data_IF_434062779791
#
_entry.id   IF_434062779791
#
_cell.length_a   1.000
_cell.length_b   1.000
_cell.length_c   1.000
_cell.angle_alpha   90.00
_cell.angle_beta   90.00
_cell.angle_gamma   90.00
#
_symmetry.space_group_name_H-M   'P 1'
#
loop_
_entity.id
_entity.type
_entity.pdbx_description
1 polymer ?
#
# COMPACT_ATOMS: atom_id res chain seq x y z
N UNK A 1 -26.67 6.68 14.39
CA UNK A 1 -24.69 6.74 13.63
C UNK A 1 -24.90 6.61 12.50
N UNK A 2 -25.78 5.55 11.84
CA UNK A 2 -25.63 4.98 10.52
C UNK A 2 -26.27 6.01 9.49
N UNK A 3 -27.34 7.07 9.67
CA UNK A 3 -28.62 7.57 9.05
C UNK A 3 -27.85 8.94 9.29
N UNK A 4 -27.02 9.16 10.05
CA UNK A 4 -26.45 10.58 10.30
C UNK A 4 -25.08 10.76 9.39
N UNK A 5 -24.43 9.50 9.04
CA UNK A 5 -23.13 9.32 8.22
C UNK A 5 -23.46 9.44 6.79
N UNK A 6 -24.80 8.73 6.40
CA UNK A 6 -25.66 8.90 5.10
C UNK A 6 -25.37 10.14 4.90
N UNK A 7 -26.43 10.99 5.88
CA UNK A 7 -26.54 12.52 5.17
C UNK A 7 -25.67 13.72 5.55
N UNK A 8 -24.40 12.83 6.59
CA UNK A 8 -22.78 13.79 5.63
C UNK A 8 -22.46 13.82 4.76
N UNK A 9 -23.10 12.75 4.22
CA UNK A 9 -22.31 12.68 3.25
C UNK A 9 -23.15 12.73 2.11
N UNK A 10 -24.23 12.61 2.19
CA UNK A 10 -25.26 13.37 0.92
C UNK A 10 -25.06 14.95 1.02
N UNK A 11 -25.08 15.54 2.45
CA UNK A 11 -24.64 16.81 2.13
C UNK A 11 -22.88 17.48 1.77
N UNK A 12 -22.36 16.80 1.65
CA UNK A 12 -21.39 16.93 1.06
C UNK A 12 -21.14 16.76 -0.16
N UNK A 13 -21.62 15.55 -0.52
CA UNK A 13 -21.97 14.93 -2.29
C UNK A 13 -22.60 16.76 -2.67
N UNK A 14 -23.73 17.06 -2.39
CA UNK A 14 -24.30 18.27 -2.50
C UNK A 14 -23.73 19.48 -2.62
N UNK A 15 -22.93 19.87 -2.15
CA UNK A 15 -22.05 20.63 -1.31
C UNK A 15 -20.90 20.78 -2.24
N UNK A 16 -20.43 19.77 -2.88
CA UNK A 16 -19.17 19.59 -3.67
C UNK A 16 -19.74 20.02 -5.45
N UNK A 17 -20.94 19.71 -5.30
CA UNK A 17 -21.91 19.59 -7.02
C UNK A 17 -22.19 21.05 -7.24
N UNK A 18 -22.66 21.39 -5.71
CA UNK A 18 -23.17 23.41 -5.78
C UNK A 18 -21.93 24.32 -5.97
N UNK A 19 -20.46 23.75 -5.09
CA UNK A 19 -19.37 24.28 -5.33
C UNK A 19 -18.99 25.14 -6.97
N UNK A 20 -18.98 23.54 -7.49
CA UNK A 20 -18.48 23.40 -8.99
C UNK A 20 -19.17 24.38 -9.76
N UNK A 21 -21.00 24.10 -9.72
CA UNK A 21 -21.32 24.73 -10.45
C UNK A 21 -21.67 26.39 -10.29
N UNK A 22 -20.96 26.79 -9.30
CA UNK A 22 -20.58 28.51 -9.13
C UNK A 22 -19.62 29.15 -9.64
N UNK A 23 -19.51 30.00 -10.59
CA UNK A 23 -18.48 30.79 -11.25
C UNK A 23 -16.90 30.57 -10.33
N UNK A 24 -16.85 30.99 -9.59
CA UNK A 24 -16.18 30.86 -8.55
C UNK A 24 -15.45 29.23 -7.99
N UNK A 25 -16.11 28.19 -8.52
CA UNK A 25 -15.92 26.86 -8.38
C UNK A 25 -15.83 26.05 -9.87
N UNK A 26 -16.26 26.95 -10.92
CA UNK A 26 -15.77 26.87 -12.03
C UNK A 26 -14.22 27.08 -12.17
N UNK A 27 -13.88 28.63 -11.87
CA UNK A 27 -12.71 29.31 -12.08
C UNK A 27 -11.78 28.18 -11.31
N UNK A 28 -12.13 27.80 -10.41
CA UNK A 28 -11.17 26.94 -9.26
C UNK A 28 -10.61 25.86 -9.69
N UNK A 29 -11.53 25.18 -10.50
CA UNK A 29 -11.30 24.07 -10.99
C UNK A 29 -10.90 23.59 -12.21
N UNK A 30 -10.85 25.29 -13.18
CA UNK A 30 -10.34 25.62 -14.88
C UNK A 30 -8.73 25.33 -14.02
N UNK A 31 -8.54 26.61 -12.78
CA UNK A 31 -6.75 26.94 -12.38
C UNK A 31 -5.93 25.37 -11.83
N UNK A 32 -6.76 24.78 -11.02
CA UNK A 32 -6.29 23.31 -10.50
C UNK A 32 -7.69 22.46 -10.75
N UNK A 33 -7.35 21.68 -11.92
CA UNK A 33 -7.82 20.73 -12.32
C UNK A 33 -7.51 19.38 -11.18
N UNK A 34 -6.38 19.46 -10.48
CA UNK A 34 -6.58 18.02 -9.89
C UNK A 34 -5.38 17.17 -10.20
N UNK A 35 -4.49 17.93 -11.03
CA UNK A 35 -3.30 17.74 -11.68
C UNK A 35 -2.22 18.50 -11.10
N UNK A 36 -0.75 18.08 -10.62
CA UNK A 36 0.08 19.01 -10.49
C UNK A 36 0.83 18.54 -11.87
N UNK A 37 1.88 19.62 -11.98
CA UNK A 37 2.60 19.69 -13.10
C UNK A 37 3.53 18.85 -13.12
N UNK A 38 3.78 17.57 -13.92
CA UNK A 38 4.99 17.16 -13.35
C UNK A 38 6.42 17.47 -14.42
N UNK A 39 7.63 17.47 -14.12
CA UNK A 39 8.83 17.86 -14.40
C UNK A 39 9.09 17.21 -15.77
N UNK A 40 9.24 17.97 -17.03
CA UNK A 40 9.96 17.89 -18.55
C UNK A 40 9.96 16.44 -18.60
N UNK A 41 11.12 16.01 -17.79
CA UNK A 41 12.00 14.70 -17.44
C UNK A 41 11.35 13.36 -16.90
N UNK A 42 10.33 13.77 -16.14
CA UNK A 42 9.61 12.66 -15.75
C UNK A 42 9.25 11.53 -16.40
N UNK A 43 9.19 10.62 -16.39
CA UNK A 43 9.07 9.00 -17.10
C UNK A 43 7.49 9.18 -17.49
N UNK A 44 7.18 8.78 -19.15
CA UNK A 44 6.08 8.23 -18.90
C UNK A 44 5.70 7.51 -18.90
N UNK A 45 4.82 6.06 -18.37
CA UNK A 45 4.47 4.92 -18.43
C UNK A 45 4.59 4.51 -17.31
N UNK A 46 4.47 2.69 -17.24
CA UNK A 46 4.60 2.01 -15.68
C UNK A 46 5.58 1.05 -16.27
N UNK A 47 7.20 0.82 -16.10
CA UNK A 47 7.37 -0.03 -16.54
C UNK A 47 7.16 -1.51 -15.79
N UNK A 48 7.85 -2.58 -16.60
CA UNK A 48 7.57 -3.75 -15.56
C UNK A 48 8.28 -4.18 -14.57
N UNK A 49 9.42 -3.66 -14.20
CA UNK A 49 9.84 -3.70 -12.90
C UNK A 49 8.70 -3.19 -11.34
N UNK A 50 8.40 -2.02 -11.83
CA UNK A 50 7.10 -1.62 -11.17
C UNK A 50 6.11 -2.47 -10.95
N UNK A 51 5.64 -3.23 -11.76
CA UNK A 51 4.61 -3.99 -12.29
C UNK A 51 5.10 -5.09 -11.29
N UNK A 52 6.31 -6.02 -11.45
CA UNK A 52 6.51 -6.91 -10.13
C UNK A 52 6.99 -6.32 -8.88
N UNK A 53 7.16 -5.29 -8.76
CA UNK A 53 7.50 -4.77 -7.46
C UNK A 53 6.04 -4.50 -6.68
N UNK A 54 4.63 -4.00 -7.59
CA UNK A 54 3.50 -3.93 -7.01
C UNK A 54 2.83 -5.16 -6.50
N UNK A 55 3.47 -6.33 -7.62
CA UNK A 55 2.21 -7.96 -7.36
C UNK A 55 3.08 -8.33 -5.97
N UNK A 56 4.31 -7.86 -5.98
CA UNK A 56 5.05 -8.64 -4.57
C UNK A 56 4.85 -7.45 -2.87
N UNK A 57 4.44 -6.26 -3.44
CA UNK A 57 4.00 -5.37 -2.42
C UNK A 57 2.61 -5.91 -1.81
N UNK A 58 1.58 -6.55 -2.97
CA UNK A 58 0.69 -6.92 -2.51
C UNK A 58 0.52 -8.45 -2.18
N UNK A 59 1.37 -9.30 -2.46
CA UNK A 59 1.74 -11.03 -1.99
C UNK A 59 2.09 -10.88 -0.62
N UNK A 60 3.25 -9.73 -0.20
CA UNK A 60 3.36 -9.93 0.98
C UNK A 60 2.60 -9.20 2.10
N UNK A 61 2.11 -7.74 1.85
CA UNK A 61 1.08 -7.08 2.43
C UNK A 61 -0.20 -8.14 2.74
N UNK A 62 -0.51 -8.58 1.50
CA UNK A 62 -2.13 -9.25 2.39
C UNK A 62 -1.33 -10.54 3.35
N UNK A 63 -0.35 -11.11 3.62
CA UNK A 63 -0.08 -12.00 4.15
C UNK A 63 0.70 -11.76 5.34
N UNK A 64 1.14 -10.58 5.46
CA UNK A 64 1.86 -9.62 6.42
C UNK A 64 0.63 -9.16 7.20
N UNK A 65 -0.47 -8.71 6.84
CA UNK A 65 -1.55 -8.23 7.87
C UNK A 65 -2.46 -9.22 8.41
N UNK A 66 -2.40 -10.86 7.76
CA UNK A 66 -2.93 -12.01 7.72
C UNK A 66 -2.20 -12.39 9.50
N UNK A 67 -1.38 -12.56 9.19
CA UNK A 67 -0.44 -12.93 10.39
C UNK A 67 -0.25 -12.15 11.48
N UNK A 68 -0.14 -10.84 11.19
CA UNK A 68 -0.22 -9.59 12.10
C UNK A 68 -1.71 -9.77 12.73
N UNK A 69 -2.83 -9.83 12.00
CA UNK A 69 -4.20 -10.56 13.17
C UNK A 69 -4.16 -11.91 13.53
N UNK A 70 -3.71 -12.89 13.15
CA UNK A 70 -3.22 -13.94 13.96
C UNK A 70 -2.63 -14.12 14.94
N UNK A 71 -1.03 -13.51 15.49
CA UNK A 71 -0.54 -13.04 16.31
C UNK A 71 -1.50 -12.37 17.51
N UNK A 72 -2.24 -11.19 16.77
CA UNK A 72 -3.05 -10.48 17.62
C UNK A 72 -4.05 -11.73 18.33
N UNK A 73 -4.27 -12.53 18.39
CA UNK A 73 -5.82 -12.94 18.42
C UNK A 73 -5.25 -14.56 19.30
N UNK A 74 -4.01 -15.10 18.58
CA UNK A 74 -3.36 -16.06 18.85
C UNK A 74 -3.18 -16.64 20.24
N UNK A 75 -4.33 -17.67 21.11
CA UNK A 75 -3.81 -17.86 22.49
C UNK A 75 -3.18 -18.81 22.87
N UNK A 76 -3.11 -19.43 21.94
CA UNK A 76 -1.90 -20.94 22.21
C UNK A 76 -0.98 -21.22 20.32
N UNK A 77 -0.10 -20.85 20.35
CA UNK A 77 0.81 -21.13 19.57
C UNK A 77 0.92 -22.55 19.00
N UNK A 78 0.18 -23.62 17.68
CA UNK A 78 0.81 -25.07 17.43
C UNK A 78 2.15 -25.19 17.48
N UNK A 79 3.26 -24.41 17.22
CA UNK A 79 4.38 -24.79 17.27
C UNK A 79 5.32 -23.11 17.83
N UNK A 80 6.52 -23.41 18.00
CA UNK A 80 7.69 -22.42 18.47
C UNK A 80 8.60 -22.93 17.75
N UNK A 81 9.08 -21.45 16.83
CA UNK A 81 10.97 -21.82 16.21
C UNK A 81 11.81 -20.81 17.51
N UNK A 82 13.32 -21.46 17.51
CA UNK A 82 13.95 -20.74 17.80
C UNK A 82 15.06 -20.54 16.76
N UNK A 83 15.16 -19.38 16.04
CA UNK A 83 15.79 -19.06 14.73
C UNK A 83 17.40 -18.68 15.91
N UNK A 84 18.29 -19.36 14.33
CA UNK A 84 19.94 -19.40 14.77
C UNK A 84 20.09 -18.23 15.17
N UNK A 85 19.95 -16.83 14.78
CA UNK A 85 20.16 -16.17 14.08
C UNK A 85 19.66 -14.86 15.40
N UNK A 86 18.38 -15.13 16.35
CA UNK A 86 18.01 -14.36 17.76
C UNK A 86 18.40 -15.36 18.52
N UNK A 87 18.29 -16.58 18.80
CA UNK A 87 18.46 -17.33 19.49
C UNK A 87 17.15 -16.98 20.49
N UNK A 88 16.32 -16.71 20.24
CA UNK A 88 14.78 -16.19 20.93
C UNK A 88 13.67 -17.10 20.84
N UNK A 89 12.99 -18.24 21.47
CA UNK A 89 12.03 -18.58 21.24
C UNK A 89 10.54 -17.64 20.98
N UNK A 90 10.37 -18.00 20.06
CA UNK A 90 8.95 -17.41 19.45
C UNK A 90 7.96 -18.64 18.51
N UNK A 91 6.80 -17.99 18.17
CA UNK A 91 5.31 -18.75 18.10
C UNK A 91 6.04 -18.97 16.18
N UNK A 92 5.39 -19.69 15.53
CA UNK A 92 5.75 -20.34 14.17
C UNK A 92 4.76 -18.99 13.56
N UNK A 93 3.88 -18.47 14.39
CA UNK A 93 3.35 -17.38 13.30
C UNK A 93 3.93 -16.32 13.55
N UNK A 94 4.71 -15.94 14.31
CA UNK A 94 5.26 -15.01 14.43
C UNK A 94 7.03 -14.91 13.99
N UNK A 95 7.48 -16.23 13.84
CA UNK A 95 8.40 -16.59 13.05
C UNK A 95 8.12 -16.21 11.29
N UNK A 96 6.71 -16.79 11.03
CA UNK A 96 6.29 -16.56 9.69
C UNK A 96 6.42 -14.82 9.22
N UNK A 97 5.62 -14.31 10.05
CA UNK A 97 5.25 -12.78 10.00
C UNK A 97 6.92 -12.06 10.15
N UNK A 98 7.70 -11.86 10.76
CA UNK A 98 9.04 -11.71 10.37
C UNK A 98 9.54 -11.76 9.35
N UNK A 99 9.55 -13.00 8.66
CA UNK A 99 10.14 -13.39 7.13
C UNK A 99 9.63 -12.58 6.21
N UNK A 100 8.37 -12.70 6.55
CA UNK A 100 7.59 -11.78 5.86
C UNK A 100 7.92 -9.99 5.43
N UNK A 101 8.18 -9.61 6.64
CA UNK A 101 8.52 -8.71 6.72
C UNK A 101 9.89 -8.34 6.30
N UNK A 102 10.96 -9.07 7.08
CA UNK A 102 12.17 -9.00 5.84
C UNK A 102 11.84 -8.84 4.58
N UNK A 103 11.58 -10.08 4.21
CA UNK A 103 11.34 -10.02 2.38
C UNK A 103 10.30 -8.54 1.65
N UNK A 104 9.29 -8.38 2.54
CA UNK A 104 8.60 -6.99 2.21
C UNK A 104 10.03 -5.82 2.20
N UNK A 105 10.64 -5.66 2.87
CA UNK A 105 11.65 -4.72 3.20
C UNK A 105 12.80 -4.63 2.28
N UNK A 106 13.10 -6.14 2.36
CA UNK A 106 13.96 -6.01 0.64
C UNK A 106 13.52 -6.03 -0.89
N UNK A 107 12.21 -6.09 -0.97
CA UNK A 107 11.41 -5.91 -1.77
C UNK A 107 11.51 -4.22 -2.20
N UNK A 108 11.02 -3.70 -0.84
CA UNK A 108 10.91 -2.23 -0.72
C UNK A 108 12.02 -1.24 -1.15
N UNK A 109 13.12 -1.62 -0.24
CA UNK A 109 14.35 -1.09 -0.66
C UNK A 109 15.13 -0.96 -2.58
N UNK A 110 14.48 -2.53 -3.02
CA UNK A 110 14.88 -2.49 -4.21
C UNK A 110 13.80 -1.55 -4.63
N UNK A 111 12.78 -1.24 -4.58
CA UNK A 111 11.97 -0.46 -5.34
C UNK A 111 12.27 1.06 -5.02
N UNK A 112 12.93 1.54 -3.81
CA UNK A 112 13.05 2.44 -3.63
C UNK A 112 14.07 3.11 -4.57
N UNK A 113 15.37 1.99 -4.90
CA UNK A 113 16.51 2.13 -5.56
C UNK A 113 16.31 2.82 -6.86
N UNK A 114 15.37 1.39 -7.43
CA UNK A 114 14.87 1.44 -8.93
C UNK A 114 13.99 2.53 -9.55
N UNK A 115 13.06 3.63 -8.03
CA UNK A 115 12.30 4.86 -7.95
C UNK A 115 12.97 5.75 -8.30
N UNK A 116 14.12 6.05 -7.33
CA UNK A 116 15.64 6.96 -7.59
C UNK A 116 15.96 7.13 -8.78
N UNK A 117 16.60 5.90 -9.56
CA UNK A 117 17.12 5.89 -10.24
C UNK A 117 16.67 5.68 -11.86
N UNK A 118 15.69 5.22 -11.81
CA UNK A 118 14.53 5.63 -13.21
C UNK A 118 14.00 7.15 -13.13
N UNK A 119 14.14 7.64 -12.23
CA UNK A 119 13.74 8.66 -12.28
C UNK A 119 12.01 8.81 -12.11
N UNK A 120 11.50 7.61 -11.87
CA UNK A 120 9.68 7.75 -11.79
C UNK A 120 9.32 8.25 -9.88
N UNK A 121 10.24 8.92 -9.57
CA UNK A 121 10.18 9.03 -8.21
C UNK A 121 9.60 10.55 -8.23
N UNK A 122 9.63 11.33 -9.28
CA UNK A 122 8.59 12.47 -10.18
C UNK A 122 7.86 12.74 -10.17
N UNK A 123 7.15 10.97 -9.88
CA UNK A 123 5.24 10.41 -10.30
C UNK A 123 4.71 10.52 -8.89
N UNK A 124 5.83 10.78 -7.64
CA UNK A 124 4.96 10.08 -6.54
C UNK A 124 5.81 10.79 -5.33
N UNK A 125 6.52 11.36 -5.74
CA UNK A 125 6.98 13.23 -4.73
C UNK A 125 6.67 13.96 -5.21
N UNK A 126 6.24 15.29 -3.98
CA UNK A 126 5.40 16.28 -4.80
C UNK A 126 6.88 17.44 -5.54
N UNK A 127 6.95 18.42 -6.19
CA UNK A 127 8.01 18.57 -6.84
C UNK A 127 7.64 20.14 -7.04
N UNK A 128 6.18 20.24 -6.79
CA UNK A 128 5.66 22.28 -6.76
C UNK A 128 4.65 22.06 -5.20
N UNK A 129 4.38 23.63 -5.19
CA UNK A 129 3.55 23.82 -4.61
C UNK A 129 1.99 23.64 -4.84
N UNK A 130 1.93 23.79 -6.12
CA UNK A 130 0.51 23.49 -6.54
C UNK A 130 -0.02 22.02 -6.33
N UNK A 131 0.53 21.51 -5.63
CA UNK A 131 0.06 20.17 -5.42
C UNK A 131 -0.81 20.26 -3.83
N UNK A 132 -1.07 21.28 -3.05
CA UNK A 132 -1.74 21.43 -2.65
C UNK A 132 -3.25 22.14 -2.84
N UNK A 133 -3.47 23.10 -3.89
CA UNK A 133 -4.81 23.45 -4.31
C UNK A 133 -4.88 22.25 -5.33
N UNK A 134 -4.38 21.30 -5.80
CA UNK A 134 -4.86 20.34 -6.61
C UNK A 134 -5.40 19.58 -5.88
N UNK A 135 -4.67 19.12 -4.96
CA UNK A 135 -5.08 17.95 -3.89
C UNK A 135 -6.54 17.98 -3.45
N UNK A 136 -7.03 19.61 -3.09
CA UNK A 136 -8.08 19.90 -3.06
C UNK A 136 -9.44 19.80 -3.57
N UNK A 137 -8.84 20.30 -5.49
CA UNK A 137 -9.65 19.78 -6.47
C UNK A 137 -9.53 18.49 -6.93
N UNK A 138 -9.46 17.73 -6.63
CA UNK A 138 -9.47 16.36 -6.84
C UNK A 138 -9.39 15.88 -5.53
N UNK A 139 -9.81 16.39 -4.11
CA UNK A 139 -11.03 15.93 -3.14
C UNK A 139 -12.68 16.11 -3.39
N UNK A 140 -12.52 17.25 -3.90
CA UNK A 140 -13.73 17.54 -4.22
C UNK A 140 -14.48 17.12 -5.51
N UNK A 141 -13.47 16.80 -6.41
CA UNK A 141 -13.94 15.93 -7.94
C UNK A 141 -14.41 14.84 -7.37
N UNK A 142 -13.47 13.93 -6.09
CA UNK A 142 -13.86 12.39 -5.78
C UNK A 142 -15.52 12.62 -4.96
N UNK A 143 -16.08 13.84 -4.25
CA UNK A 143 -16.65 14.30 -3.68
C UNK A 143 -17.87 14.19 -4.56
N UNK A 144 -17.86 14.50 -5.53
CA UNK A 144 -19.18 14.59 -6.16
C UNK A 144 -19.66 13.52 -6.45
N UNK A 145 -18.96 11.81 -6.31
CA UNK A 145 -19.52 10.89 -7.31
C UNK A 145 -19.19 11.09 -8.75
N UNK A 146 -18.72 12.28 -9.16
CA UNK A 146 -18.86 11.60 -10.30
C UNK A 146 -17.07 12.20 -11.27
N UNK A 147 -16.50 10.72 -10.95
CA UNK A 147 -15.39 9.95 -10.85
C UNK A 147 -14.54 10.66 -12.37
N UNK A 148 -13.70 11.16 -12.17
CA UNK A 148 -13.20 11.82 -13.09
C UNK A 148 -11.97 10.31 -13.91
N UNK A 149 -12.38 9.85 -15.04
CA UNK A 149 -11.33 8.69 -15.60
C UNK A 149 -9.71 9.11 -15.99
N UNK A 150 -9.51 9.04 -14.90
CA UNK A 150 -7.77 9.60 -15.44
C UNK A 150 -6.96 8.23 -15.75
N UNK A 151 -5.58 9.09 -16.89
CA UNK A 151 -4.80 7.97 -17.29
C UNK A 151 -3.57 7.73 -16.55
N UNK A 152 -3.62 7.25 -15.62
CA UNK A 152 -2.03 6.67 -14.51
C UNK A 152 -1.37 6.58 -15.26
N UNK A 153 -1.44 5.74 -16.62
CA UNK A 153 -0.12 5.81 -17.51
C UNK A 153 0.83 7.47 -17.75
N UNK A 154 0.03 8.20 -17.83
CA UNK A 154 0.69 9.75 -18.22
C UNK A 154 0.98 9.96 -16.62
N UNK A 155 -0.17 10.22 -15.92
CA UNK A 155 -0.45 11.28 -14.52
C UNK A 155 -0.68 10.78 -13.60
N UNK A 156 -0.83 10.76 -12.27
CA UNK A 156 -1.64 10.78 -11.45
C UNK A 156 -2.58 11.68 -10.59
N UNK A 157 -3.64 11.81 -10.28
CA UNK A 157 -4.15 12.90 -9.72
C UNK A 157 -3.48 13.16 -8.36
N UNK A 158 -3.27 14.66 -8.18
CA UNK A 158 -3.10 15.21 -6.88
C UNK A 158 -2.78 14.30 -5.66
N UNK A 159 -4.02 13.93 -5.36
CA UNK A 159 -4.30 13.03 -4.42
C UNK A 159 -4.18 11.70 -4.28
N UNK A 160 -3.65 11.24 -5.63
CA UNK A 160 -3.15 9.89 -5.54
C UNK A 160 -1.52 10.00 -5.13
N UNK A 161 -0.61 11.05 -5.90
CA UNK A 161 0.48 11.45 -5.45
C UNK A 161 0.52 11.63 -4.26
N UNK A 162 0.14 12.32 -3.06
CA UNK A 162 0.06 12.52 -1.87
C UNK A 162 0.29 10.91 -1.22
N UNK A 163 -0.98 10.57 -1.47
CA UNK A 163 -1.43 9.28 -1.18
C UNK A 163 -0.25 8.27 -1.20
N UNK A 164 0.77 8.17 -2.31
CA UNK A 164 1.35 7.37 -2.76
C UNK A 164 2.69 7.97 -2.17
N UNK A 165 2.79 9.14 -1.54
CA UNK A 165 3.84 9.48 -1.10
C UNK A 165 4.19 9.21 0.57
N UNK A 166 2.83 9.74 1.10
CA UNK A 166 2.60 9.11 2.25
C UNK A 166 2.46 7.58 2.63
N UNK A 167 2.38 6.85 1.89
CA UNK A 167 2.48 5.73 2.13
C UNK A 167 3.74 4.65 2.19
N UNK A 168 4.29 5.29 0.82
CA UNK A 168 5.80 5.33 0.55
C UNK A 168 6.95 5.31 2.16
N UNK A 169 6.91 6.98 1.83
CA UNK A 169 7.86 8.04 2.71
C UNK A 169 7.47 8.10 4.62
N UNK A 170 6.19 8.04 4.81
CA UNK A 170 5.99 7.92 6.12
C UNK A 170 5.19 6.43 6.71
N UNK A 171 4.66 5.84 6.34
CA UNK A 171 3.59 4.99 6.56
C UNK A 171 4.50 3.68 7.00
N UNK A 172 5.38 2.86 5.52
CA UNK A 172 5.76 1.70 5.44
C UNK A 172 6.94 2.06 6.33
N UNK A 173 8.14 3.51 6.53
CA UNK A 173 9.05 3.61 7.79
C UNK A 173 8.61 3.26 8.76
N UNK A 174 7.31 3.95 9.39
CA UNK A 174 6.68 3.64 10.73
C UNK A 174 6.31 1.94 10.62
N UNK A 175 5.81 1.35 9.99
CA UNK A 175 5.61 -0.22 10.25
C UNK A 175 7.07 -0.58 10.49
N UNK A 176 7.74 -0.30 9.66
CA UNK A 176 9.29 -1.01 9.68
C UNK A 176 10.16 -0.50 11.11
N UNK A 177 9.79 0.68 11.64
CA UNK A 177 10.60 0.79 12.66
C UNK A 177 9.63 0.11 13.70
N UNK A 178 8.07 0.73 13.75
CA UNK A 178 7.31 0.10 14.63
C UNK A 178 7.80 -1.20 15.36
N UNK A 179 7.43 -2.10 13.85
CA UNK A 179 7.61 -3.73 13.80
C UNK A 179 9.09 -4.15 14.02
N UNK A 180 10.28 -4.05 13.63
CA UNK A 180 11.40 -3.63 14.13
C UNK A 180 11.66 -3.55 15.67
N UNK A 181 11.20 -2.71 16.06
CA UNK A 181 10.81 -2.66 17.90
C UNK A 181 10.29 -3.58 18.61
N UNK A 182 9.37 -3.91 17.99
CA UNK A 182 8.43 -5.50 18.73
C UNK A 182 9.15 -6.83 18.21
N UNK A 183 10.23 -7.04 17.54
CA UNK A 183 10.70 -8.19 16.90
C UNK A 183 11.43 -8.64 17.87
N UNK A 184 11.85 -9.65 17.50
CA UNK A 184 12.96 -10.93 17.96
C UNK A 184 13.98 -9.85 17.84
N UNK A 185 14.26 -9.33 16.94
CA UNK A 185 15.84 -9.05 16.36
C UNK A 185 16.44 -7.85 17.69
N UNK A 186 15.38 -7.47 18.28
CA UNK A 186 15.76 -6.10 19.18
C UNK A 186 16.46 -6.76 20.27
N UNK A 187 17.34 -6.06 20.30
CA UNK A 187 18.68 -6.68 21.33
C UNK A 187 17.90 -6.05 22.93
N UNK A 188 18.28 -6.65 24.09
CA UNK A 188 17.97 -6.43 25.61
C UNK A 188 18.76 -5.70 25.98
N UNK A 189 20.25 -5.58 25.02
CA UNK A 189 21.06 -4.73 25.35
C UNK A 189 21.23 -2.97 24.96
N UNK A 190 19.80 -3.17 24.38
CA UNK A 190 19.69 -1.52 23.80
C UNK A 190 19.42 -0.88 25.05
N UNK A 191 19.47 -0.96 26.23
CA UNK A 191 18.87 -0.24 27.32
C UNK A 191 18.35 1.51 26.51
N UNK A 192 19.31 2.29 26.41
CA UNK A 192 18.94 3.41 25.95
C UNK A 192 18.11 3.87 24.84
N UNK A 193 18.38 2.79 23.42
CA UNK A 193 17.42 3.04 22.65
C UNK A 193 15.95 2.57 23.16
N UNK A 194 15.55 1.07 24.19
CA UNK A 194 14.47 0.84 24.65
C UNK A 194 13.57 1.75 25.79
N UNK A 195 14.65 2.86 26.42
CA UNK A 195 13.70 3.71 27.21
C UNK A 195 12.89 5.06 26.15
N UNK A 196 14.10 5.67 25.13
CA UNK A 196 13.49 6.31 24.14
C UNK A 196 12.44 5.98 22.95
N UNK A 197 12.26 4.40 22.72
CA UNK A 197 11.56 4.13 21.94
C UNK A 197 10.76 2.86 23.28
N UNK A 198 9.58 2.67 23.63
CA UNK A 198 9.67 1.62 24.79
C UNK A 198 8.41 1.31 23.56
N UNK A 199 8.39 -0.53 23.89
CA UNK A 199 7.49 -1.28 23.48
C UNK A 199 6.29 -1.18 23.25
N UNK A 200 5.71 -0.42 24.41
CA UNK A 200 4.11 -0.26 24.38
C UNK A 200 3.80 1.24 23.30
N UNK A 201 4.87 2.12 23.26
CA UNK A 201 4.44 2.74 22.29
C UNK A 201 4.86 1.93 20.79
N UNK A 202 5.63 1.81 20.26
CA UNK A 202 5.82 0.98 19.12
C UNK A 202 4.42 0.10 19.15
N UNK A 203 3.50 -0.93 19.85
CA UNK A 203 2.21 -1.32 19.79
C UNK A 203 1.27 -0.35 19.38
N UNK A 204 1.23 0.99 19.99
CA UNK A 204 0.58 1.90 19.97
C UNK A 204 0.61 2.28 18.24
N UNK A 205 1.44 2.45 17.83
CA UNK A 205 1.75 3.11 16.40
C UNK A 205 1.52 1.78 15.69
N UNK A 206 1.93 0.62 15.72
CA UNK A 206 2.16 -0.20 14.59
C UNK A 206 0.46 -0.41 14.46
N UNK A 207 -0.06 -0.85 15.21
CA UNK A 207 -1.46 -1.44 14.80
C UNK A 207 -2.15 -0.06 13.71
N UNK A 208 -2.40 1.13 14.36
CA UNK A 208 -2.72 2.40 13.59
C UNK A 208 -2.32 2.38 11.97
N UNK A 209 -1.07 2.15 11.74
CA UNK A 209 -0.18 2.09 10.67
C UNK A 209 -0.96 0.96 9.68
N UNK A 210 -1.04 -0.47 10.31
CA UNK A 210 -1.34 -1.36 9.85
C UNK A 210 -3.04 -1.01 9.48
N UNK A 211 -3.96 -0.03 10.05
CA UNK A 211 -5.05 0.03 9.88
C UNK A 211 -5.24 1.17 8.35
N UNK A 212 -4.35 1.66 8.94
CA UNK A 212 -3.89 2.86 7.41
C UNK A 212 -3.85 1.94 6.57
N UNK A 213 -2.69 0.94 6.32
CA UNK A 213 -2.77 0.15 5.22
C UNK A 213 -4.00 -0.40 4.16
N UNK A 214 -4.72 -1.08 5.38
CA UNK A 214 -5.78 -1.70 4.90
C UNK A 214 -7.37 -0.33 4.35
N UNK A 215 -6.98 0.30 5.08
CA UNK A 215 -8.04 1.48 4.29
C UNK A 215 -7.77 1.85 3.29
N UNK A 216 -6.24 2.26 3.21
CA UNK A 216 -5.46 2.30 1.46
C UNK A 216 -5.80 1.46 0.53
N UNK A 217 -5.85 0.25 1.14
CA UNK A 217 -5.96 -0.74 0.05
C UNK A 217 -7.09 -0.84 -0.30
N UNK A 218 -8.07 -0.20 0.75
CA UNK A 218 -9.52 -0.68 0.45
C UNK A 218 -10.34 0.38 -0.51
N UNK A 219 -9.73 1.56 -0.30
CA UNK A 219 -10.18 3.00 -1.10
C UNK A 219 -9.54 2.90 -2.35
N UNK A 220 -8.35 2.40 -2.70
CA UNK A 220 -7.67 2.03 -3.45
C UNK A 220 -8.53 0.86 -4.50
N UNK A 221 -8.48 -0.08 -4.37
CA UNK A 221 -9.11 -1.09 -4.93
C UNK A 221 -10.49 -0.81 -5.55
N UNK A 222 -11.23 0.14 -4.71
CA UNK A 222 -12.04 1.03 -5.00
C UNK A 222 -12.14 1.70 -6.54
N UNK A 223 -11.13 2.52 -6.79
CA UNK A 223 -11.05 3.52 -7.40
C UNK A 223 -10.30 2.74 -8.35
N UNK A 224 -9.17 1.90 -8.55
CA UNK A 224 -8.94 0.96 -9.60
C UNK A 224 -10.40 0.83 -10.16
N UNK A 225 -11.41 -0.26 -9.70
CA UNK A 225 -12.38 -0.63 -10.50
C UNK A 225 -13.36 0.61 -10.75
N UNK A 226 -13.87 1.44 -10.46
CA UNK A 226 -14.12 2.12 -10.70
C UNK A 226 -13.97 3.90 -11.82
N UNK A 227 -12.70 3.91 -11.99
CA UNK A 227 -11.86 4.45 -12.73
C UNK A 227 -11.65 4.44 -14.17
N UNK A 228 -11.85 2.98 -14.31
CA UNK A 228 -11.65 2.42 -15.63
C UNK A 228 -10.87 0.92 -14.90
N UNK A 229 -11.35 0.02 -14.77
CA UNK A 229 -10.92 -1.29 -14.33
C UNK A 229 -9.67 -1.83 -15.06
N UNK A 230 -10.45 -2.29 -16.63
CA UNK A 230 -8.91 -2.78 -17.15
C UNK A 230 -7.86 -1.97 -17.75
N UNK A 231 -8.26 -0.67 -17.98
CA UNK A 231 -6.74 0.37 -18.44
C UNK A 231 -5.91 -0.22 -16.96
N UNK A 232 -6.34 0.48 -16.04
CA UNK A 232 -5.42 0.52 -14.58
C UNK A 232 -5.06 -1.27 -14.34
N UNK A 233 -5.62 -2.08 -14.77
CA UNK A 233 -5.31 -3.43 -14.49
C UNK A 233 -3.74 -3.51 -15.58
N UNK A 234 -4.29 -3.27 -17.14
CA UNK A 234 -3.18 -3.76 -18.03
C UNK A 234 -1.82 -2.62 -17.64
N UNK A 235 -2.17 -1.51 -16.86
CA UNK A 235 -1.36 -0.52 -16.54
C UNK A 235 -0.29 -1.30 -15.56
N UNK A 236 -0.70 -1.07 -14.25
CA UNK A 236 -0.41 -1.87 -13.39
C UNK A 236 0.73 -3.74 -13.23
N UNK A 237 -0.22 -4.57 -13.79
CA UNK A 237 -0.07 -5.77 -13.98
C UNK A 237 0.60 -6.42 -15.21
N UNK A 238 0.35 -5.69 -16.31
CA UNK A 238 0.81 -5.45 -17.78
C UNK A 238 1.99 -5.07 -18.32
N UNK A 239 2.43 -3.91 -17.36
CA UNK A 239 3.22 -2.72 -17.77
C UNK A 239 2.75 -2.49 -19.32
N UNK A 240 1.37 -2.32 -19.70
CA UNK A 240 0.69 -2.04 -20.71
C UNK A 240 -0.15 -0.56 -20.83
N UNK A 241 0.26 0.54 -21.84
CA UNK A 241 -1.03 1.66 -21.22
C UNK A 241 -0.60 2.52 -22.79
N UNK A 242 -1.09 3.87 -22.75
CA UNK A 242 -0.82 4.99 -23.94
C UNK A 242 -1.48 5.88 -23.13
N UNK A 243 -0.39 7.30 -24.09
CA UNK A 243 -1.20 8.61 -23.59
C UNK A 243 -2.68 8.71 -23.99
N UNK A 244 -3.40 7.73 -24.87
CA UNK A 244 -4.79 8.12 -25.51
C UNK A 244 -5.04 6.71 -24.25
N UNK A 245 -6.15 7.28 -23.53
CA UNK A 245 -6.45 6.30 -22.76
C UNK A 245 -7.75 5.21 -22.99
N UNK A 246 -8.05 5.73 -24.66
CA UNK A 246 -9.08 4.78 -24.77
C UNK A 246 -8.69 3.28 -25.47
N UNK A 247 -7.32 3.01 -25.65
CA UNK A 247 -6.51 2.54 -26.06
C UNK A 247 -6.33 1.10 -25.46
N UNK A 248 -6.37 1.03 -24.57
CA UNK A 248 -6.48 -0.37 -23.17
C UNK A 248 -7.61 -0.51 -22.93
N UNK A 249 -9.25 0.11 -23.58
CA UNK A 249 -10.55 0.14 -22.67
C UNK A 249 -10.90 -0.98 -22.49
N UNK A 250 -10.27 -2.04 -23.48
CA UNK A 250 -10.80 -3.01 -23.74
C UNK A 250 -9.98 -4.54 -23.73
N UNK A 251 -8.98 -4.24 -23.41
CA UNK A 251 -7.76 -5.08 -23.33
C UNK A 251 -7.64 -5.98 -21.69
N UNK A 252 -8.12 -7.36 -21.72
CA UNK A 252 -8.27 -7.86 -20.82
C UNK A 252 -6.74 -8.53 -20.36
N UNK A 253 -5.51 -8.37 -20.98
CA UNK A 253 -4.15 -8.73 -20.38
C UNK A 253 -3.75 -8.66 -19.09
N UNK A 254 -3.97 -7.23 -18.95
CA UNK A 254 -3.69 -7.03 -17.26
C UNK A 254 -4.82 -7.61 -16.68
N UNK A 255 -6.15 -7.88 -16.54
CA UNK A 255 -6.61 -8.56 -15.46
C UNK A 255 -6.16 -9.97 -15.33
N UNK A 256 -6.11 -11.04 -16.66
CA UNK A 256 -5.90 -11.74 -16.22
C UNK A 256 -4.36 -12.27 -15.46
N UNK A 257 -2.99 -11.47 -15.83
CA UNK A 257 -2.28 -11.53 -14.68
C UNK A 257 -2.34 -10.86 -13.36
N UNK A 258 -3.48 -10.08 -13.20
CA UNK A 258 -3.97 -9.78 -11.93
C UNK A 258 -4.59 -10.85 -10.99
N UNK A 259 -5.63 -11.90 -12.00
CA UNK A 259 -5.99 -12.87 -11.26
C UNK A 259 -5.18 -14.29 -10.91
N UNK A 260 -3.88 -14.25 -12.17
CA UNK A 260 -2.79 -15.32 -11.94
C UNK A 260 -2.26 -14.28 -10.10
N UNK A 261 -2.41 -13.77 -10.34
CA UNK A 261 -1.63 -12.86 -8.88
C UNK A 261 -2.62 -13.23 -7.70
N UNK A 262 -3.64 -13.04 -7.58
CA UNK A 262 -4.47 -13.68 -6.78
C UNK A 262 -4.66 -15.36 -6.52
N UNK A 263 -4.47 -15.80 -7.90
CA UNK A 263 -4.60 -17.39 -7.24
C UNK A 263 -3.22 -17.99 -6.91
N UNK A 264 -1.89 -16.86 -6.73
CA UNK A 264 -1.04 -17.24 -6.29
C UNK A 264 -0.63 -16.81 -4.87
N UNK A 265 -1.40 -15.70 -4.47
CA UNK A 265 -1.73 -15.34 -3.04
C UNK A 265 -2.54 -16.28 -2.30
N UNK A 266 -3.61 -16.88 -3.11
CA UNK A 266 -4.49 -17.62 -2.29
C UNK A 266 -4.00 -19.05 -2.66
N UNK A 267 -2.97 -18.88 -3.05
CA UNK A 267 -2.29 -20.58 -2.96
C UNK A 267 -1.48 -20.49 -1.92
N UNK A 268 -0.29 -19.68 -1.63
CA UNK A 268 0.30 -18.97 -0.60
C UNK A 268 -0.48 -19.06 0.85
N UNK A 269 -1.46 -18.32 0.85
CA UNK A 269 -2.48 -17.68 2.01
C UNK A 269 -2.89 -19.74 2.67
N UNK A 270 -3.09 -20.54 1.90
CA UNK A 270 -3.43 -21.91 2.00
C UNK A 270 -2.35 -22.45 2.38
N UNK A 271 -1.35 -22.15 1.50
CA UNK A 271 0.01 -23.05 2.52
C UNK A 271 0.48 -22.45 3.30
N UNK A 272 0.13 -21.33 3.70
CA UNK A 272 0.56 -20.75 5.00
C UNK A 272 -0.16 -21.18 6.49
N UNK A 273 0.36 -22.46 6.66
CA UNK A 273 -0.54 -23.73 7.49
C UNK A 273 0.86 -24.60 8.31
N UNK A 274 1.02 -24.56 9.62
CA UNK A 274 1.64 -25.14 10.85
C UNK A 274 2.78 -26.34 9.91
N UNK A 275 1.49 -27.52 9.10
CA UNK A 275 2.08 -28.40 8.61
C UNK A 275 3.14 -27.89 7.26
N UNK A 276 3.19 -26.77 6.71
CA UNK A 276 4.54 -26.15 5.97
C UNK A 276 5.17 -25.41 5.83
N UNK A 277 4.75 -24.50 7.02
CA UNK A 277 5.62 -23.74 7.66
C UNK A 277 6.66 -24.07 8.57
N UNK A 278 6.03 -25.56 9.31
CA UNK A 278 7.45 -25.89 10.74
C UNK A 278 8.62 -26.46 9.65
N UNK A 279 8.58 -27.55 8.16
CA UNK A 279 9.58 -28.16 8.06
C UNK A 279 10.43 -26.86 6.91
N UNK A 280 9.62 -25.90 7.15
CA UNK A 280 10.93 -24.85 6.30
C UNK A 280 11.31 -23.57 7.32
N UNK A 281 10.88 -23.59 8.70
CA UNK A 281 11.67 -23.28 9.81
C UNK A 281 12.41 -23.91 9.96
N UNK A 282 12.85 -24.85 10.10
CA UNK A 282 13.10 -26.14 10.56
C UNK A 282 15.13 -25.90 9.86
N UNK A 283 15.02 -25.18 9.01
CA UNK A 283 16.51 -24.85 8.02
C UNK A 283 17.10 -23.52 8.50
N UNK A 284 16.06 -23.16 9.56
CA UNK A 284 16.33 -21.47 9.82
C UNK A 284 16.27 -21.75 11.52
N UNK A 285 15.63 -22.82 12.10
CA UNK A 285 16.47 -22.88 13.69
C UNK A 285 15.48 -24.65 14.29
N UNK A 286 15.66 -24.09 15.58
CA UNK A 286 14.95 -25.51 15.93
C UNK A 286 13.38 -25.54 16.22
N UNK A 287 12.76 -26.42 15.68
CA UNK A 287 11.04 -26.07 16.10
C UNK A 287 10.75 -27.09 16.72
N UNK A 288 10.01 -26.73 17.77
CA UNK A 288 9.07 -27.19 18.81
C UNK A 288 7.79 -27.43 18.67
N UNK A 289 7.12 -28.93 18.31
CA UNK A 289 6.02 -28.72 18.85
C UNK A 289 4.99 -28.36 19.98
N UNK A 290 3.91 -28.26 20.37
CA UNK A 290 3.60 -27.60 21.68
C UNK A 290 3.13 -29.06 22.45
#
# INVERSE_FOLDING_TARGET
>A
MIIGLAVLLALAVFGARYFFSTDFGADFLNRYDGHSSLPESAPVGIPAWLSWQHFFNLFFMVLIIRTGLQIRYERKPSAYVTPTLSKKKISLTMWFHLSLDILWVVNGLIFIILLFVTGHWMRVVPTSWDVFPNALSAGLQYLTLDWPTENGWVNYNTLQLLSYFVTIFIAAPLAIISGFRLSSFWSKKWTKASQFYPAPVARKLHLPVMLYFVIFIVIHVVLVVSTGMLRNLNSMFAAQGDVDPAVYANNWTGFFFFLGALVAIAAAWVAARPMVLAPVARLFGKVTAR
#
